data_IF_397871085492
#
_entry.id   IF_397871085492
#
_cell.length_a   1.000
_cell.length_b   1.000
_cell.length_c   1.000
_cell.angle_alpha   90.00
_cell.angle_beta   90.00
_cell.angle_gamma   90.00
#
_symmetry.space_group_name_H-M   'P 1'
#
loop_
_entity.id
_entity.type
_entity.pdbx_description
1 polymer ?
#
# COMPACT_ATOMS: atom_id res chain seq x y z
N UNK A 1 3.58 -1.21 -23.30
CA UNK A 1 3.73 -0.55 -21.61
C UNK A 1 2.71 0.20 -21.21
N UNK A 2 2.09 0.51 -19.95
CA UNK A 2 1.54 1.26 -19.52
C UNK A 2 1.85 2.73 -19.75
N UNK A 3 2.68 3.04 -19.98
CA UNK A 3 3.66 4.18 -20.75
C UNK A 3 2.61 4.28 -22.09
N UNK A 4 2.91 3.23 -22.69
CA UNK A 4 2.60 3.48 -24.30
C UNK A 4 1.24 3.45 -24.48
N UNK A 5 0.32 2.89 -23.76
CA UNK A 5 -0.94 3.21 -23.57
C UNK A 5 -1.37 4.75 -23.27
N UNK A 6 -0.72 5.16 -22.15
CA UNK A 6 -1.18 6.44 -21.88
C UNK A 6 -0.82 7.54 -22.94
N UNK A 7 0.24 7.28 -23.25
CA UNK A 7 0.83 8.32 -24.63
C UNK A 7 -0.24 8.16 -25.43
N UNK A 8 -0.63 6.93 -25.94
CA UNK A 8 -1.87 7.02 -27.12
C UNK A 8 -3.19 7.27 -26.98
N UNK A 9 -3.51 7.35 -26.01
CA UNK A 9 -4.93 7.92 -24.99
C UNK A 9 -4.62 9.23 -25.12
N UNK A 10 -3.44 10.00 -24.77
CA UNK A 10 -3.56 11.92 -24.71
C UNK A 10 -3.49 11.86 -25.87
N UNK A 11 -2.63 11.15 -27.21
CA UNK A 11 -2.65 11.47 -28.50
C UNK A 11 -4.23 11.75 -29.14
N UNK A 12 -4.85 10.74 -28.78
CA UNK A 12 -6.23 10.13 -29.48
C UNK A 12 -7.21 11.45 -28.89
N UNK A 13 -6.74 12.02 -27.48
CA UNK A 13 -7.46 12.61 -26.76
C UNK A 13 -7.27 14.47 -27.78
N UNK A 14 -6.20 14.28 -27.83
CA UNK A 14 -5.50 15.60 -28.72
C UNK A 14 -6.23 16.01 -29.86
N UNK A 15 -6.61 15.29 -30.98
CA UNK A 15 -7.13 14.80 -31.93
C UNK A 15 -8.32 14.78 -31.98
N UNK A 16 -8.65 14.51 -30.71
CA UNK A 16 -10.74 14.61 -30.88
C UNK A 16 -10.69 16.06 -30.32
N UNK A 17 -10.19 16.91 -30.02
CA UNK A 17 -9.84 18.22 -29.69
C UNK A 17 -9.84 19.11 -30.66
N UNK A 18 -8.77 18.76 -31.66
CA UNK A 18 -8.13 19.53 -32.40
C UNK A 18 -9.73 19.48 -33.71
N UNK A 19 -10.15 18.31 -33.66
CA UNK A 19 -11.61 18.35 -34.66
C UNK A 19 -13.02 18.82 -34.33
N UNK A 20 -12.71 19.89 -33.08
CA UNK A 20 -13.82 19.97 -32.43
C UNK A 20 -14.36 19.58 -31.55
N UNK A 21 -14.00 18.32 -31.21
CA UNK A 21 -14.76 17.66 -29.97
C UNK A 21 -14.79 18.04 -28.96
N UNK A 22 -16.04 18.40 -27.81
CA UNK A 22 -15.37 18.51 -26.32
C UNK A 22 -14.98 16.98 -26.13
N UNK A 23 -14.16 17.75 -25.21
CA UNK A 23 -13.45 16.11 -24.34
C UNK A 23 -13.25 16.48 -23.18
N UNK A 24 -13.88 17.78 -22.70
CA UNK A 24 -14.41 18.37 -21.36
C UNK A 24 -15.02 16.98 -20.63
N UNK A 25 -16.05 16.38 -20.70
CA UNK A 25 -16.87 15.16 -20.53
C UNK A 25 -16.20 14.09 -19.56
N UNK A 26 -15.08 13.53 -21.12
CA UNK A 26 -14.50 12.31 -21.17
C UNK A 26 -13.19 12.51 -19.96
N UNK A 27 -12.87 14.01 -19.80
CA UNK A 27 -11.49 14.04 -18.87
C UNK A 27 -12.37 14.11 -17.14
N UNK A 28 -13.59 14.65 -17.60
CA UNK A 28 -14.08 14.62 -16.47
C UNK A 28 -14.74 13.23 -15.75
N UNK A 29 -15.09 12.60 -16.64
CA UNK A 29 -15.07 10.90 -15.97
C UNK A 29 -14.13 10.34 -15.73
N UNK A 30 -12.79 10.26 -16.52
CA UNK A 30 -11.45 9.90 -16.39
C UNK A 30 -11.25 10.42 -14.94
N UNK A 31 -11.29 11.01 -14.74
CA UNK A 31 -10.86 11.80 -13.05
C UNK A 31 -11.85 11.43 -12.07
N UNK A 32 -12.96 11.15 -12.69
CA UNK A 32 -14.14 10.47 -11.39
C UNK A 32 -13.64 9.10 -11.12
N UNK A 33 -13.18 8.30 -12.38
CA UNK A 33 -12.53 6.80 -11.90
C UNK A 33 -11.70 6.87 -11.50
N UNK A 34 -10.24 8.08 -11.58
CA UNK A 34 -9.02 7.75 -11.00
C UNK A 34 -9.62 7.90 -9.75
N UNK A 35 -10.15 8.97 -9.05
CA UNK A 35 -10.38 9.34 -7.35
C UNK A 35 -11.07 7.92 -7.31
N UNK A 36 -11.82 7.20 -7.78
CA UNK A 36 -12.70 6.12 -7.15
C UNK A 36 -11.33 5.06 -7.16
N UNK A 37 -10.95 5.00 -8.19
CA UNK A 37 -9.64 4.19 -7.89
C UNK A 37 -8.62 4.29 -7.00
N UNK A 38 -8.21 5.60 -6.77
CA UNK A 38 -7.17 5.72 -5.47
C UNK A 38 -8.08 5.78 -4.08
N UNK A 39 -9.65 6.10 -3.93
CA UNK A 39 -10.03 5.66 -2.48
C UNK A 39 -9.84 4.28 -2.26
N UNK A 40 -10.09 3.41 -3.41
CA UNK A 40 -10.53 1.94 -3.12
C UNK A 40 -9.09 1.46 -2.80
N UNK A 41 -7.81 1.94 -3.48
CA UNK A 41 -6.73 1.24 -3.44
C UNK A 41 -5.96 2.56 -2.19
N UNK A 42 -6.52 3.19 -1.44
CA UNK A 42 -5.95 3.84 -0.13
C UNK A 42 -4.97 3.33 0.82
N UNK A 43 -5.74 2.30 0.99
CA UNK A 43 -5.04 1.67 1.82
C UNK A 43 -3.83 0.18 2.05
N UNK A 44 -3.95 -0.12 0.67
CA UNK A 44 -2.72 -0.58 0.29
C UNK A 44 -1.69 0.77 0.21
N UNK A 45 -1.52 1.36 -0.52
CA UNK A 45 -0.61 2.63 -0.58
C UNK A 45 -0.26 2.79 1.07
N UNK A 46 -1.36 2.83 2.20
CA UNK A 46 -0.90 3.05 3.43
C UNK A 46 0.11 1.99 3.75
N UNK A 47 -0.18 1.28 3.55
CA UNK A 47 0.57 -0.29 4.09
C UNK A 47 2.01 -0.09 3.25
N UNK A 48 1.49 0.12 2.18
CA UNK A 48 3.46 -0.01 1.69
C UNK A 48 4.31 1.50 2.30
N UNK A 49 3.58 1.99 2.12
CA UNK A 49 4.56 3.72 2.76
C UNK A 49 4.79 3.50 4.32
N UNK A 50 4.09 2.60 5.14
CA UNK A 50 4.46 2.14 6.41
C UNK A 50 5.06 1.04 6.58
N UNK A 51 5.46 0.10 5.72
CA UNK A 51 6.04 -0.65 5.69
C UNK A 51 7.89 -0.16 5.14
N UNK A 52 7.73 0.70 4.57
CA UNK A 52 8.40 1.44 3.79
C UNK A 52 9.60 1.83 5.31
N UNK A 53 8.79 2.59 6.22
CA UNK A 53 8.91 3.46 7.41
C UNK A 53 9.43 2.32 8.28
N UNK A 54 8.65 1.37 8.26
CA UNK A 54 9.32 0.22 9.23
C UNK A 54 10.72 -0.27 9.17
N UNK A 55 10.90 -0.47 8.03
CA UNK A 55 12.20 -0.98 7.48
C UNK A 55 13.22 -0.02 7.41
N UNK A 56 13.10 1.25 7.14
CA UNK A 56 13.94 2.18 6.91
C UNK A 56 14.52 3.16 8.26
N UNK A 57 13.07 2.65 9.04
CA UNK A 57 14.11 3.44 10.46
C UNK A 57 13.69 2.12 11.53
N UNK A 58 14.49 1.03 10.52
CA UNK A 58 14.46 -0.25 11.88
C UNK A 58 13.56 -0.66 12.98
N UNK A 59 12.33 -0.17 13.07
CA UNK A 59 11.93 -0.34 14.12
C UNK A 59 11.70 -1.92 14.39
N UNK A 60 11.51 -2.91 13.48
CA UNK A 60 12.18 -4.02 14.04
C UNK A 60 12.43 -4.81 12.85
N UNK A 61 12.82 -6.47 13.01
CA UNK A 61 13.19 -7.20 11.98
C UNK A 61 12.19 -8.78 11.99
N UNK A 62 12.80 -9.72 11.57
CA UNK A 62 12.41 -10.61 11.27
C UNK A 62 13.23 -11.62 11.98
N UNK A 63 12.59 -12.27 12.93
CA UNK A 63 13.15 -13.21 14.77
C UNK A 63 12.79 -12.33 15.70
N UNK A 64 12.32 -10.67 15.35
CA UNK A 64 12.19 -10.38 17.07
C UNK A 64 11.18 -10.39 17.21
N UNK A 65 11.18 -10.30 18.87
CA UNK A 65 9.54 -10.88 19.62
C UNK A 65 9.05 -9.46 19.81
N UNK A 66 7.83 -9.22 19.48
CA UNK A 66 6.83 -7.44 18.96
C UNK A 66 5.97 -7.56 19.72
N UNK A 67 5.46 -6.60 20.38
CA UNK A 67 3.81 -6.40 20.82
C UNK A 67 3.04 -5.42 20.18
N UNK A 68 2.40 -5.52 19.32
CA UNK A 68 1.30 -4.29 18.14
C UNK A 68 0.03 -4.36 18.84
N UNK A 69 -0.24 -3.37 19.40
CA UNK A 69 -1.22 -3.29 20.92
C UNK A 69 -1.76 -4.75 21.55
N UNK A 70 -2.64 -5.47 21.45
CA UNK A 70 -2.75 -6.41 21.60
C UNK A 70 -1.96 -7.83 21.27
N UNK A 71 -1.62 -8.02 20.45
CA UNK A 71 -1.37 -9.09 19.61
C UNK A 71 0.42 -9.17 20.03
N UNK A 72 0.95 -10.64 19.93
CA UNK A 72 2.21 -10.79 20.42
C UNK A 72 2.48 -11.62 19.90
N UNK A 73 4.00 -12.18 19.49
CA UNK A 73 4.15 -12.92 18.80
C UNK A 73 5.71 -12.34 17.85
N UNK A 74 6.94 -13.41 17.82
CA UNK A 74 7.91 -13.01 16.93
C UNK A 74 7.64 -12.99 15.30
N UNK A 75 8.26 -12.09 15.04
CA UNK A 75 7.98 -11.63 13.09
C UNK A 75 8.52 -12.83 12.51
N UNK A 76 8.27 -13.46 12.02
CA UNK A 76 7.44 -14.17 10.97
C UNK A 76 8.22 -14.38 9.22
N UNK A 77 7.93 -13.16 9.12
CA UNK A 77 7.87 -12.53 7.69
C UNK A 77 7.22 -11.63 7.41
N UNK A 78 8.26 -10.50 6.49
CA UNK A 78 7.42 -9.22 6.46
C UNK A 78 7.43 -9.24 4.51
N UNK A 79 6.29 -8.51 4.48
CA UNK A 79 6.11 -8.41 3.09
C UNK A 79 5.82 -6.88 2.52
N UNK A 80 6.28 -6.88 1.69
CA UNK A 80 5.95 -5.13 1.49
C UNK A 80 4.63 -4.38 2.02
N UNK A 81 3.27 -5.14 1.88
CA UNK A 81 2.20 -4.69 2.68
C UNK A 81 1.95 -5.22 3.81
N UNK A 82 2.14 -6.88 4.51
CA UNK A 82 1.91 -7.14 5.80
C UNK A 82 3.26 -7.53 6.29
N UNK A 83 2.70 -7.99 7.69
CA UNK A 83 3.65 -8.15 8.66
C UNK A 83 2.84 -9.22 9.38
N UNK A 84 3.98 -10.27 9.26
CA UNK A 84 3.22 -11.97 9.84
C UNK A 84 4.02 -12.07 11.40
N UNK A 85 2.75 -12.00 12.21
CA UNK A 85 3.70 -12.70 13.48
C UNK A 85 3.17 -14.01 13.67
N UNK A 86 4.06 -14.72 14.19
CA UNK A 86 3.96 -16.27 14.80
C UNK A 86 3.94 -16.35 16.45
N UNK A 87 3.31 -16.59 17.11
CA UNK A 87 2.17 -16.68 18.27
C UNK A 87 3.08 -17.84 19.30
N UNK A 88 2.97 -17.78 20.63
CA UNK A 88 2.89 -19.15 21.26
C UNK A 88 2.37 -20.28 20.64
N UNK A 89 1.08 -20.61 20.13
CA UNK A 89 0.67 -21.32 20.18
C UNK A 89 1.04 -22.14 18.22
N UNK A 90 1.89 -21.08 17.96
CA UNK A 90 2.71 -21.65 16.26
C UNK A 90 1.19 -20.76 15.03
N UNK A 91 0.34 -20.06 15.39
CA UNK A 91 -0.41 -19.61 14.80
C UNK A 91 -0.05 -18.25 13.81
N UNK A 92 -0.21 -18.14 12.87
CA UNK A 92 0.39 -16.67 12.42
C UNK A 92 -0.92 -15.99 12.16
N UNK A 93 -0.43 -14.85 12.66
CA UNK A 93 -0.24 -13.60 12.80
C UNK A 93 -0.29 -12.40 11.50
N UNK A 94 -1.61 -11.80 10.69
CA UNK A 94 -1.42 -11.49 9.54
C UNK A 94 -1.86 -9.75 9.90
N UNK A 95 -1.08 -8.85 9.97
CA UNK A 95 -1.17 -7.27 10.45
C UNK A 95 -0.76 -6.66 9.60
N UNK A 96 -1.61 -5.69 8.46
CA UNK A 96 -1.48 -4.96 7.35
C UNK A 96 -0.49 -3.68 8.31
N UNK A 97 0.42 -3.31 7.16
CA UNK A 97 1.10 -2.68 8.22
C UNK A 97 0.78 -0.88 8.30
N UNK A 98 -0.21 -0.42 8.22
CA UNK A 98 -0.79 0.38 8.19
C UNK A 98 -1.42 0.66 9.77
N UNK A 99 -1.53 -0.78 9.98
CA UNK A 99 -2.33 -0.52 11.07
C UNK A 99 -1.68 -1.35 12.34
N UNK A 100 0.15 -0.97 12.00
CA UNK A 100 0.99 -1.00 13.21
C UNK A 100 1.21 0.70 13.44
N UNK A 101 0.57 1.31 14.47
CA UNK A 101 0.79 2.31 14.71
C UNK A 101 2.36 2.32 15.89
N UNK A 102 2.12 1.66 16.79
CA UNK A 102 2.43 1.55 18.08
C UNK A 102 2.94 0.13 18.11
N UNK A 103 4.71 -0.06 18.08
CA UNK A 103 5.35 -1.36 18.35
C UNK A 103 6.01 -1.48 19.99
N UNK A 104 6.07 -2.57 19.98
CA UNK A 104 7.10 -2.63 21.67
C UNK A 104 7.59 -3.88 20.98
N UNK A 105 9.39 -3.03 21.03
CA UNK A 105 9.69 -4.24 21.26
C UNK A 105 10.41 -5.28 22.01
N UNK A 106 9.90 -6.50 22.28
CA UNK A 106 10.48 -7.36 23.64
C UNK A 106 11.65 -7.40 23.44
N UNK A 107 12.12 -7.35 25.22
CA UNK A 107 13.62 -7.08 25.58
C UNK A 107 14.03 -9.13 24.96
N UNK A 108 15.02 -9.44 24.15
CA UNK A 108 15.15 -11.04 24.50
C UNK A 108 16.18 -10.92 25.64
N UNK A 109 16.48 -12.39 26.16
CA UNK A 109 17.53 -12.39 27.15
C UNK A 109 18.14 -13.92 26.32
#
# INVERSE_FOLDING_TARGET
>A
NIIDVALFLVAILIILSDWGINIAPILTGAGILGLAFSFGAQTLVKDLIAGFFIVAENQFNIGDKVKIGKLEGEVFKMTMRMTVLKDKNGNLIYIPNSQIATVIKLKSN
#
